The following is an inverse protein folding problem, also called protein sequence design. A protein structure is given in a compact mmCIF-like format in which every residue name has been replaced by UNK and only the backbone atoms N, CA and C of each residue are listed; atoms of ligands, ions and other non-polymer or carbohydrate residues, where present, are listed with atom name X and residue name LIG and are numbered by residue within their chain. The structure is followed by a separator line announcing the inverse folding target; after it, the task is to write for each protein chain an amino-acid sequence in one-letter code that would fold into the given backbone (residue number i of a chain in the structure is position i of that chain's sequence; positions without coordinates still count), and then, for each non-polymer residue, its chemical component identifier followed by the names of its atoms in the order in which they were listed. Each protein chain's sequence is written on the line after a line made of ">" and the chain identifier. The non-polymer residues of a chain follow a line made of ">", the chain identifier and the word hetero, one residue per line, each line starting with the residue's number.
data_IF_921270580525
#
_entry.id   IF_921270580525
#
_cell.length_a   1.000
_cell.length_b   1.000
_cell.length_c   1.000
_cell.angle_alpha   90.00
_cell.angle_beta   90.00
_cell.angle_gamma   90.00
#
_symmetry.space_group_name_H-M   'P 1'
#
loop_
_entity.id
_entity.type
_entity.pdbx_description
1 polymer ?
#
# COMPACT_ATOMS: atom_id res chain seq x y z
N UNK A 1 16.94 1.05 -7.01
CA UNK A 1 16.43 0.63 -7.63
C UNK A 1 15.19 1.52 -8.63
N UNK A 2 15.17 1.08 -10.17
CA UNK A 2 14.56 2.30 -10.97
C UNK A 2 12.88 2.75 -10.58
N UNK A 3 12.93 3.78 -10.64
CA UNK A 3 11.38 4.32 -10.28
C UNK A 3 10.30 3.54 -11.19
N UNK A 4 10.69 2.98 -12.21
CA UNK A 4 9.59 2.67 -12.74
C UNK A 4 9.42 1.21 -12.52
N UNK A 5 10.35 0.30 -11.79
CA UNK A 5 10.12 -1.03 -11.28
C UNK A 5 9.01 -0.63 -9.75
N UNK A 6 9.53 0.40 -8.92
CA UNK A 6 8.38 0.99 -7.97
C UNK A 6 6.98 1.03 -8.66
N UNK A 7 7.08 2.29 -9.49
CA UNK A 7 5.61 2.27 -10.10
C UNK A 7 5.12 0.92 -10.37
N UNK A 8 6.04 -0.39 -11.15
CA UNK A 8 5.41 -1.37 -11.51
C UNK A 8 4.46 -2.07 -10.21
N UNK A 9 5.25 -2.49 -9.14
CA UNK A 9 5.27 -3.30 -8.44
C UNK A 9 3.61 -2.10 -7.53
N UNK A 10 3.88 -1.02 -7.19
CA UNK A 10 2.41 -0.30 -6.58
C UNK A 10 1.46 -0.43 -7.40
N UNK A 11 1.33 -0.83 -8.91
CA UNK A 11 0.82 -1.69 -9.78
C UNK A 11 0.02 -2.37 -9.55
N UNK A 12 1.23 -3.43 -9.61
CA UNK A 12 0.71 -4.77 -9.21
C UNK A 12 -0.25 -4.71 -7.70
N UNK A 13 0.18 -4.35 -6.84
CA UNK A 13 -1.04 -4.72 -5.78
C UNK A 13 -1.97 -3.86 -5.93
N UNK A 14 -2.60 -3.13 -6.39
CA UNK A 14 -4.06 -2.82 -7.03
C UNK A 14 -4.34 -4.34 -8.04
N UNK A 15 -3.85 -4.93 -8.76
CA UNK A 15 -4.30 -5.77 -9.63
C UNK A 15 -4.17 -7.21 -8.83
N UNK A 16 -3.16 -7.12 -7.94
CA UNK A 16 -3.86 -8.39 -7.24
C UNK A 16 -4.82 -8.53 -5.55
N UNK A 17 -4.63 -6.97 -5.60
CA UNK A 17 -6.49 -6.60 -4.57
C UNK A 17 -7.59 -7.08 -5.27
N UNK A 18 -7.52 -6.59 -6.76
CA UNK A 18 -8.59 -6.70 -7.34
C UNK A 18 -9.22 -8.56 -7.85
N UNK A 19 -8.03 -9.07 -8.44
CA UNK A 19 -8.08 -10.30 -8.52
C UNK A 19 -8.56 -11.24 -7.07
N UNK A 20 -7.82 -10.79 -6.27
CA UNK A 20 -8.13 -11.09 -4.29
C UNK A 20 -9.58 -11.22 -4.23
N UNK A 21 -9.76 -10.28 -4.79
CA UNK A 21 -11.09 -9.90 -4.46
C UNK A 21 -12.21 -10.52 -5.09
N UNK A 22 -11.97 -10.70 -6.17
CA UNK A 22 -13.06 -11.67 -7.47
C UNK A 22 -12.99 -13.03 -7.21
N UNK A 23 -11.31 -13.26 -6.70
CA UNK A 23 -11.35 -15.01 -6.23
C UNK A 23 -12.11 -15.37 -4.91
N UNK A 24 -11.99 -14.92 -3.86
CA UNK A 24 -12.35 -14.81 -2.94
C UNK A 24 -14.02 -14.30 -2.83
N UNK A 25 -14.65 -13.26 -3.07
CA UNK A 25 -15.73 -13.34 -3.51
C UNK A 25 -16.68 -14.43 -4.61
N UNK A 26 -16.50 -14.98 -5.24
CA UNK A 26 -16.64 -16.78 -6.14
C UNK A 26 -16.41 -17.73 -4.97
N UNK A 27 -15.18 -17.68 -4.30
CA UNK A 27 -15.01 -19.05 -3.00
C UNK A 27 -16.25 -18.79 -2.58
N UNK A 28 -16.78 -17.41 -1.41
CA UNK A 28 -17.73 -16.97 -0.83
C UNK A 28 -18.77 -17.84 -1.14
N UNK A 29 -19.08 -17.08 -2.16
CA UNK A 29 -20.55 -17.28 -2.41
C UNK A 29 -20.79 -19.67 -3.29
N UNK A 30 -19.29 -19.93 -3.49
CA UNK A 30 -19.45 -21.35 -3.86
C UNK A 30 -19.83 -22.28 -2.51
N UNK A 31 -18.83 -21.87 -1.43
CA UNK A 31 -18.90 -22.44 0.24
C UNK A 31 -20.51 -21.82 0.87
N UNK A 32 -21.07 -21.68 0.62
CA UNK A 32 -22.57 -20.87 0.94
C UNK A 32 -23.78 -21.90 0.53
N UNK A 33 -23.22 -22.19 -0.87
CA UNK A 33 -23.95 -23.63 -1.69
C UNK A 33 -23.20 -24.94 -0.88
N UNK A 34 -21.88 -24.84 -1.02
CA UNK A 34 -21.77 -26.21 -0.02
C UNK A 34 -20.45 -26.14 0.57
N UNK A 35 -21.01 -25.98 2.02
CA UNK A 35 -20.09 -25.91 3.38
C UNK A 35 -18.81 -27.03 2.95
N UNK A 36 -19.27 -28.39 2.61
CA UNK A 36 -18.24 -29.49 2.13
C UNK A 36 -16.56 -28.88 1.63
N UNK A 37 -16.93 -27.92 0.83
CA UNK A 37 -15.61 -27.06 0.03
C UNK A 37 -14.77 -26.14 0.81
N UNK A 38 -14.95 -26.21 2.24
CA UNK A 38 -14.47 -25.49 3.25
C UNK A 38 -13.53 -27.02 3.59
N UNK A 39 -12.19 -26.68 3.73
CA UNK A 39 -11.08 -27.72 3.94
C UNK A 39 -11.36 -28.24 5.48
N UNK A 40 -11.91 -29.16 6.13
CA UNK A 40 -12.34 -30.19 7.65
C UNK A 40 -10.82 -30.08 8.32
N UNK A 41 -9.75 -29.86 7.64
CA UNK A 41 -8.57 -30.11 8.31
C UNK A 41 -8.07 -29.00 8.43
N UNK A 42 -8.75 -27.54 8.01
CA UNK A 42 -7.92 -26.03 8.48
C UNK A 42 -9.09 -25.51 9.26
N UNK A 43 -8.13 -24.53 9.93
CA UNK A 43 -9.08 -23.44 11.03
C UNK A 43 -9.78 -22.56 10.74
N UNK A 44 -10.01 -22.85 9.00
CA UNK A 44 -10.81 -21.83 8.44
C UNK A 44 -12.37 -22.09 8.28
N UNK A 45 -12.85 -20.84 8.90
CA UNK A 45 -14.11 -20.87 8.39
C UNK A 45 -14.84 -19.99 7.54
N UNK A 46 -16.26 -20.17 7.15
CA UNK A 46 -17.00 -18.91 6.22
C UNK A 46 -16.94 -17.78 6.49
N UNK A 47 -16.67 -17.62 7.59
CA UNK A 47 -16.72 -16.19 8.33
C UNK A 47 -15.53 -15.63 7.91
N UNK A 48 -14.17 -16.75 7.68
CA UNK A 48 -12.78 -16.20 8.09
C UNK A 48 -12.65 -16.03 6.10
N UNK A 49 -13.25 -16.27 5.22
CA UNK A 49 -13.19 -16.21 3.87
C UNK A 49 -14.01 -14.91 3.44
N UNK A 50 -14.81 -14.95 4.52
CA UNK A 50 -15.76 -12.93 4.12
C UNK A 50 -14.96 -11.91 4.90
N UNK A 51 -14.05 -12.76 6.21
CA UNK A 51 -13.25 -11.57 6.81
C UNK A 51 -11.67 -11.03 5.62
N UNK A 52 -11.89 -12.20 5.14
CA UNK A 52 -10.75 -12.25 4.05
C UNK A 52 -10.98 -11.12 2.62
N UNK A 53 -11.71 -11.67 2.43
CA UNK A 53 -12.81 -10.23 1.19
C UNK A 53 -12.62 -9.21 1.40
N UNK A 54 -13.26 -8.60 2.52
CA UNK A 54 -13.47 -7.85 3.30
C UNK A 54 -11.72 -6.91 3.48
N UNK A 55 -11.25 -7.64 4.13
CA UNK A 55 -9.83 -7.03 4.49
C UNK A 55 -8.95 -6.99 3.60
N UNK A 56 -8.89 -7.45 2.43
CA UNK A 56 -7.98 -7.39 1.23
C UNK A 56 -7.55 -5.81 0.40
N UNK A 57 -8.28 -5.33 0.78
CA UNK A 57 -7.39 -3.68 0.33
C UNK A 57 -6.92 -3.01 1.24
N UNK A 58 -7.38 -3.05 2.31
CA UNK A 58 -6.54 -3.12 3.61
C UNK A 58 -5.21 -3.64 3.80
N UNK A 59 -5.02 -4.91 3.65
CA UNK A 59 -3.76 -5.45 3.59
C UNK A 59 -3.31 -5.15 2.11
N UNK A 60 -3.67 -4.78 1.32
CA UNK A 60 -2.70 -4.11 -0.11
C UNK A 60 -2.36 -2.94 0.14
N UNK A 61 -3.38 -2.13 0.83
CA UNK A 61 -2.67 -0.60 1.61
C UNK A 61 -1.46 -0.51 2.20
N UNK A 62 -2.00 -1.66 3.27
CA UNK A 62 -0.21 -1.63 4.03
C UNK A 62 0.72 -2.20 2.96
N UNK A 63 0.95 -3.20 2.28
CA UNK A 63 1.94 -3.52 1.30
C UNK A 63 2.27 -2.78 0.37
N UNK A 64 1.31 -1.84 -0.35
CA UNK A 64 1.35 -0.50 -1.30
C UNK A 64 2.66 0.40 -0.39
N UNK A 65 2.28 0.81 0.88
CA UNK A 65 2.96 1.59 1.98
C UNK A 65 4.26 1.21 1.53
N UNK A 66 4.32 0.03 1.98
CA UNK A 66 5.52 -0.58 2.51
C UNK A 66 6.26 -0.70 1.03
N UNK A 67 6.11 -0.87 -0.44
CA UNK A 67 7.08 -0.93 -1.19
C UNK A 67 7.62 0.80 -1.43
N UNK A 68 6.87 1.38 -1.10
CA UNK A 68 7.34 3.30 -1.49
C UNK A 68 7.89 3.48 -0.19
N UNK A 69 8.03 3.18 1.43
CA UNK A 69 8.80 3.30 1.93
C UNK A 69 10.52 2.83 2.08
N UNK A 70 10.44 1.57 1.43
CA UNK A 70 11.21 0.77 1.46
C UNK A 70 12.11 1.74 -0.04
N UNK A 71 11.14 1.88 -1.22
CA UNK A 71 11.76 3.15 -2.10
C UNK A 71 12.43 4.31 -1.57
N UNK A 72 12.06 5.16 -0.47
CA UNK A 72 12.18 6.43 -0.54
C UNK A 72 13.44 6.20 0.87
N UNK A 73 13.36 4.63 1.42
CA UNK A 73 14.63 4.51 2.41
C UNK A 73 16.44 4.51 1.42
N UNK A 74 15.99 3.68 0.15
CA UNK A 74 16.81 3.37 -0.49
C UNK A 74 17.03 5.01 -1.31
N UNK A 75 16.16 5.54 -1.69
CA UNK A 75 16.46 7.19 -2.32
C UNK A 75 17.43 7.81 -0.98
N UNK A 76 16.59 8.13 -0.14
CA UNK A 76 17.36 8.54 0.79
C UNK A 76 18.81 8.23 1.06
N UNK A 77 19.09 7.19 0.57
CA UNK A 77 20.46 6.55 1.72
C UNK A 77 21.33 6.35 0.13
N UNK A 78 21.13 6.24 -0.84
CA UNK A 78 21.74 5.86 -2.31
C UNK A 78 21.73 7.42 -2.88
N UNK A 79 20.99 8.19 -3.22
CA UNK A 79 20.77 9.53 -4.33
C UNK A 79 21.04 10.35 -3.33
N UNK A 80 20.13 10.49 -2.02
CA UNK A 80 20.46 11.92 -1.33
C UNK A 80 21.86 11.75 -0.30
N UNK A 81 22.84 10.64 -0.43
CA UNK A 81 23.99 10.29 0.44
C UNK A 81 23.67 10.78 1.70
N UNK A 82 22.55 10.33 2.31
CA UNK A 82 21.83 10.25 3.54
C UNK A 82 22.28 9.27 4.72
N UNK A 83 23.41 9.06 5.76
CA UNK A 83 24.03 8.22 7.02
C UNK A 83 22.42 8.05 7.96
N UNK A 84 21.34 8.93 7.76
CA UNK A 84 20.71 9.16 8.97
C UNK A 84 19.04 8.09 8.56
N UNK A 85 18.70 8.18 9.41
CA UNK A 85 17.45 6.95 9.63
C UNK A 85 16.17 7.77 10.49
N UNK A 86 15.75 8.93 9.75
CA UNK A 86 14.48 9.26 9.88
C UNK A 86 13.22 8.38 10.01
N UNK A 87 12.07 8.71 11.49
CA UNK A 87 10.81 8.25 10.57
C UNK A 87 10.21 8.93 9.41
N UNK A 88 9.25 7.65 9.14
CA UNK A 88 8.59 8.08 7.77
C UNK A 88 7.94 9.07 7.23
N UNK A 89 7.55 9.82 8.38
CA UNK A 89 6.78 11.21 8.21
C UNK A 89 7.92 12.50 7.65
N UNK A 90 9.05 12.20 8.47
CA UNK A 90 9.97 13.01 8.32
C UNK A 90 10.65 12.81 7.19
N UNK A 91 10.69 11.61 7.08
CA UNK A 91 11.30 11.08 5.87
C UNK A 91 10.69 12.00 4.10
N UNK A 92 9.86 11.41 4.77
CA UNK A 92 8.65 12.02 3.07
C UNK A 92 9.14 13.15 3.32
N UNK A 93 8.94 14.37 3.89
CA UNK A 93 9.22 15.64 4.11
C UNK A 93 10.07 16.06 4.02
N UNK A 94 11.51 15.54 4.14
CA UNK A 94 12.46 16.13 3.93
C UNK A 94 13.03 15.84 2.56
N UNK A 95 12.54 14.47 1.81
CA UNK A 95 12.53 14.12 0.31
C UNK A 95 11.48 15.44 -0.28
N UNK A 96 9.97 15.45 -0.07
CA UNK A 96 9.74 16.77 -0.60
C UNK A 96 10.49 17.67 -1.03
N UNK A 97 11.05 18.28 0.29
CA UNK A 97 11.48 19.74 0.32
C UNK A 97 12.95 19.63 -0.86
N UNK A 98 13.53 18.47 -0.59
CA UNK A 98 14.82 18.46 -1.29
C UNK A 98 14.58 18.16 -3.03
N UNK A 99 13.30 17.53 -3.53
CA UNK A 99 12.85 17.60 -4.68
C UNK A 99 12.11 18.14 -5.10
N UNK A 100 11.63 19.54 -4.46
CA UNK A 100 10.51 20.40 -4.70
C UNK A 100 9.67 19.77 -4.80
N UNK A 101 8.68 18.99 -4.49
CA UNK A 101 7.62 18.34 -4.29
C UNK A 101 6.30 19.40 -3.92
N UNK A 102 5.40 19.73 -4.88
CA UNK A 102 4.27 20.26 -5.04
C UNK A 102 3.75 20.05 -3.53
N UNK A 103 3.37 20.70 -2.39
CA UNK A 103 2.51 20.51 -1.04
C UNK A 103 1.13 19.64 -1.88
N UNK A 104 0.67 20.01 -2.79
CA UNK A 104 -0.83 18.79 -2.75
C UNK A 104 -0.39 17.42 -3.17
N UNK A 105 0.99 17.12 -3.65
CA UNK A 105 1.54 15.62 -3.74
C UNK A 105 1.91 15.05 -2.22
N UNK A 106 2.65 15.91 -1.76
CA UNK A 106 3.05 15.66 -0.52
C UNK A 106 1.82 15.49 0.07
N UNK A 107 0.96 16.33 0.26
CA UNK A 107 -0.46 15.86 1.67
C UNK A 107 -1.05 14.66 0.87
N UNK A 108 -0.87 14.64 0.01
CA UNK A 108 -1.56 13.57 -0.55
C UNK A 108 -1.11 12.28 -0.21
N UNK A 109 0.37 12.17 -0.76
CA UNK A 109 1.02 10.91 0.30
C UNK A 109 1.19 10.64 1.46
N UNK A 110 1.17 11.98 2.60
CA UNK A 110 0.93 11.64 3.86
C UNK A 110 -0.40 11.13 4.35
N UNK A 111 -1.31 11.20 3.55
CA UNK A 111 -2.95 10.95 4.01
C UNK A 111 -2.72 9.42 4.09
N UNK A 112 -2.46 8.83 3.05
CA UNK A 112 -1.92 7.48 2.89
C UNK A 112 -1.25 6.22 3.86
N UNK A 113 0.08 7.20 4.53
CA UNK A 113 0.27 6.73 5.49
C UNK A 113 -0.55 7.24 6.62
N UNK A 114 -1.14 8.22 6.59
CA UNK A 114 -2.29 8.62 8.09
C UNK A 114 -3.10 7.56 8.01
N UNK A 115 -3.63 7.27 6.86
CA UNK A 115 -4.66 5.72 6.75
C UNK A 115 -4.20 5.01 6.91
N UNK A 116 -2.90 4.34 7.13
CA UNK A 116 -1.94 3.33 7.01
C UNK A 116 -1.72 3.13 8.62
N UNK A 117 -1.39 4.27 9.36
CA UNK A 117 -1.48 4.12 10.77
C UNK A 117 -2.58 3.82 11.55
N UNK A 118 -3.29 4.22 10.43
CA UNK A 118 -5.21 4.03 11.48
C UNK A 118 -5.16 2.68 11.42
N UNK A 119 -4.88 1.48 10.28
CA UNK A 119 -5.23 0.58 9.66
C UNK A 119 -4.49 -0.38 10.63
N UNK A 120 -3.17 0.16 11.16
CA UNK A 120 -1.73 -1.02 11.91
C UNK A 120 -1.99 -0.96 13.48
N UNK A 121 -2.25 0.78 13.78
CA UNK A 121 -2.29 1.20 15.04
C UNK A 121 -3.27 1.27 15.60
N UNK A 122 -4.91 1.33 14.93
CA UNK A 122 -5.88 1.72 15.40
C UNK A 122 -5.46 3.85 14.96
N UNK A 123 -6.55 4.74 15.00
CA UNK A 123 -6.50 6.14 15.00
C UNK A 123 -8.13 6.54 14.17
N UNK A 124 -7.69 7.83 13.83
CA UNK A 124 -8.68 8.35 13.09
C UNK A 124 -8.23 8.99 11.28
N UNK A 125 -7.41 8.58 10.97
CA UNK A 125 -6.33 9.23 9.86
C UNK A 125 -7.87 8.94 8.90
N UNK A 126 -8.05 9.89 7.91
CA UNK A 126 -8.87 9.73 6.78
C UNK A 126 -8.93 9.12 5.36
N UNK A 127 -9.72 8.06 5.41
CA UNK A 127 -9.72 6.56 4.55
C UNK A 127 -9.94 7.12 3.16
N UNK A 128 -8.57 6.06 2.60
CA UNK A 128 -8.23 5.85 1.26
C UNK A 128 -8.60 5.15 0.62
N UNK A 129 -8.94 5.17 -0.38
CA UNK A 129 -9.00 3.53 -1.52
C UNK A 129 -7.43 3.28 -2.11
N UNK A 130 -7.87 1.66 -2.28
CA UNK A 130 -6.64 1.74 -2.42
C UNK A 130 -5.80 1.96 -3.93
N UNK A 131 -6.93 2.49 -4.97
CA UNK A 131 -6.85 3.49 -6.26
C UNK A 131 -6.67 5.04 -6.13
N UNK A 132 -6.93 5.60 -5.13
CA UNK A 132 -6.34 7.00 -4.43
C UNK A 132 -4.65 6.99 -3.81
N UNK A 133 -4.63 5.86 -3.25
CA UNK A 133 -2.95 5.45 -2.70
C UNK A 133 -2.29 5.27 -3.52
N UNK A 134 -2.49 4.28 -4.64
CA UNK A 134 -2.04 4.27 -5.77
C UNK A 134 -1.62 5.34 -6.07
N UNK A 135 -2.43 5.73 -6.86
CA UNK A 135 -2.42 7.55 -7.49
C UNK A 135 -1.81 8.51 -6.90
N UNK A 136 -1.87 8.47 -5.73
CA UNK A 136 -1.00 9.58 -4.84
C UNK A 136 0.51 9.28 -4.47
N UNK A 137 1.12 7.52 -3.99
CA UNK A 137 2.11 7.23 -4.23
C UNK A 137 2.83 7.57 -5.09
N UNK A 138 2.15 7.04 -6.72
CA UNK A 138 3.08 7.16 -8.13
C UNK A 138 3.41 8.71 -8.28
N UNK A 139 2.11 9.63 -7.79
CA UNK A 139 2.82 11.34 -8.18
C UNK A 139 3.84 11.55 -7.17
N UNK A 140 3.59 10.88 -6.38
CA UNK A 140 4.90 11.65 -4.86
C UNK A 140 6.19 10.91 -5.81
N UNK A 141 6.30 9.95 -6.10
CA UNK A 141 7.41 9.17 -6.61
C UNK A 141 7.65 9.83 -8.27
N UNK A 142 6.87 9.99 -9.15
CA UNK A 142 7.31 10.98 -10.44
C UNK A 142 7.99 12.07 -10.18
N UNK A 143 7.90 12.89 -9.13
CA UNK A 143 8.73 13.87 -8.73
C UNK A 143 10.11 13.40 -8.10
N UNK A 144 10.73 12.06 -7.82
CA UNK A 144 12.23 11.83 -7.88
C UNK A 144 12.70 11.78 -8.80
N UNK A 145 14.28 12.01 -9.07
CA UNK A 145 14.89 11.89 -10.02
C UNK A 145 14.87 10.36 -11.13
N UNK A 146 14.97 10.35 -12.11
CA UNK A 146 14.76 9.22 -12.73
C UNK A 146 15.48 7.78 -12.59
N UNK A 147 16.89 8.15 -11.99
CA UNK A 147 18.32 7.28 -11.99
C UNK A 147 18.82 7.95 -10.75
N UNK A 148 18.43 7.19 -9.83
CA UNK A 148 19.25 7.08 -8.44
C UNK A 148 19.15 5.78 -7.20
#
# INVERSE_FOLDING_TARGET
>A
MKTDEIIRQIRSCESMCEAGRAATAYFLEVCRSDPSLIPPTGNSRLRDIHACHDDLERTYLVRMFAIIEMALREFWRRAAARRSHPAVNRLMDRIALRCNIAVDHRTRAQSVRGFRNTLVHGGTGKSVTLGDARSYLCGFLSNLPRDW
#
